data_IF_049842382974
#
_entry.id   IF_049842382974
#
_cell.length_a   1.000
_cell.length_b   1.000
_cell.length_c   1.000
_cell.angle_alpha   90.00
_cell.angle_beta   90.00
_cell.angle_gamma   90.00
#
_symmetry.space_group_name_H-M   'P 1'
#
loop_
_entity.id
_entity.type
_entity.pdbx_description
1 polymer ?
#
# COMPACT_ATOMS: atom_id res chain seq x y z
N UNK A 1 -8.26 6.64 15.71
CA UNK A 1 -6.83 6.78 15.92
C UNK A 1 -6.52 6.43 14.23
N UNK A 2 -5.61 7.52 13.50
CA UNK A 2 -5.68 7.02 12.33
C UNK A 2 -4.23 6.57 12.56
N UNK A 3 -4.21 5.48 12.83
CA UNK A 3 -2.81 4.72 12.24
C UNK A 3 -2.74 5.21 10.54
N UNK A 4 -1.36 5.81 10.28
CA UNK A 4 -0.75 6.40 9.15
C UNK A 4 -1.98 7.14 7.94
N UNK A 5 -2.58 8.41 8.36
CA UNK A 5 -3.55 8.70 7.61
C UNK A 5 -2.38 9.33 6.17
N UNK A 6 -1.00 9.53 7.08
CA UNK A 6 -0.24 10.51 5.72
C UNK A 6 0.93 9.26 5.09
N UNK A 7 0.55 8.77 3.74
CA UNK A 7 1.69 8.40 2.95
C UNK A 7 1.99 8.97 2.18
N UNK A 8 2.82 9.76 2.19
CA UNK A 8 3.58 10.14 0.81
C UNK A 8 4.38 9.10 -0.03
N UNK A 9 4.60 9.46 -1.31
CA UNK A 9 4.95 9.30 -2.26
C UNK A 9 6.09 9.77 -2.88
N UNK A 10 7.34 9.34 -2.97
CA UNK A 10 8.37 10.39 -3.10
C UNK A 10 9.45 10.65 -1.87
N UNK A 11 10.03 11.33 -1.87
CA UNK A 11 11.22 11.92 -1.09
C UNK A 11 11.41 13.30 -0.98
N UNK A 12 11.80 14.12 -0.12
CA UNK A 12 12.31 14.50 -0.25
C UNK A 12 14.20 14.56 -0.17
N UNK A 13 15.05 15.23 -1.66
CA UNK A 13 15.91 14.52 -1.58
C UNK A 13 17.42 15.18 -0.90
N UNK A 14 17.11 15.58 0.71
CA UNK A 14 17.79 16.06 1.43
C UNK A 14 18.16 14.62 2.61
N UNK A 15 17.14 14.02 2.10
CA UNK A 15 16.91 12.51 3.15
C UNK A 15 17.24 11.54 2.20
N UNK A 16 17.41 11.41 1.26
CA UNK A 16 17.53 9.98 0.33
C UNK A 16 18.96 9.57 1.05
N UNK A 17 20.21 10.22 1.07
CA UNK A 17 21.43 9.47 1.36
C UNK A 17 21.13 9.15 3.02
N UNK A 18 20.46 9.44 3.87
CA UNK A 18 20.98 9.29 5.11
C UNK A 18 20.25 8.00 5.32
N UNK A 19 18.98 7.95 4.91
CA UNK A 19 18.06 6.73 4.83
C UNK A 19 18.16 5.38 4.22
N UNK A 20 18.50 5.27 2.73
CA UNK A 20 19.02 4.16 2.36
C UNK A 20 20.07 3.98 1.75
N UNK A 21 21.54 4.65 1.88
CA UNK A 21 22.25 4.29 2.30
C UNK A 21 23.38 3.97 0.90
N UNK A 22 24.37 4.04 0.01
CA UNK A 22 25.06 4.03 -1.11
C UNK A 22 24.34 3.04 -2.15
N UNK A 23 24.12 3.65 -2.91
CA UNK A 23 23.87 2.70 -3.66
C UNK A 23 24.42 1.29 -4.40
N UNK A 24 24.12 0.20 -4.47
CA UNK A 24 25.15 -1.03 -4.32
C UNK A 24 24.79 -1.31 -6.00
N UNK A 25 25.80 -1.08 -6.99
CA UNK A 25 26.41 -1.30 -8.04
C UNK A 25 26.85 -2.92 -7.86
N UNK A 26 25.82 -3.73 -8.63
CA UNK A 26 25.66 -5.07 -9.24
C UNK A 26 26.22 -5.41 -10.39
N UNK A 27 27.42 -5.95 -10.81
CA UNK A 27 27.74 -6.87 -11.69
C UNK A 27 27.07 -5.68 -13.36
N UNK A 28 26.27 -6.84 -13.96
CA UNK A 28 25.94 -6.17 -14.90
C UNK A 28 24.35 -6.05 -15.13
N UNK A 29 23.90 -5.40 -14.09
CA UNK A 29 22.20 -5.64 -14.31
C UNK A 29 22.20 -4.37 -13.03
N UNK A 30 21.34 -2.97 -13.60
CA UNK A 30 21.12 -2.28 -12.59
C UNK A 30 20.02 -2.23 -12.49
N UNK A 31 19.74 -2.50 -10.60
CA UNK A 31 18.55 -2.81 -9.98
C UNK A 31 18.63 -1.26 -9.13
N UNK A 32 17.34 -0.77 -9.96
CA UNK A 32 16.49 0.16 -8.98
C UNK A 32 15.21 0.24 -7.73
N UNK A 33 16.13 0.93 -6.87
CA UNK A 33 14.97 0.54 -5.48
C UNK A 33 13.94 1.98 -5.48
N UNK A 34 12.64 1.44 -6.02
CA UNK A 34 11.88 2.58 -5.67
C UNK A 34 11.03 2.64 -4.33
N UNK A 35 11.07 3.63 -3.82
CA UNK A 35 10.28 3.57 -1.67
C UNK A 35 9.34 3.55 -2.46
N UNK A 36 8.31 2.59 -2.11
CA UNK A 36 6.44 2.78 -2.03
C UNK A 36 6.14 3.43 -1.30
N UNK A 37 6.28 4.13 0.03
CA UNK A 37 5.86 4.53 0.87
C UNK A 37 6.73 4.77 2.04
N UNK A 38 6.56 5.78 2.16
CA UNK A 38 7.36 6.63 3.72
C UNK A 38 6.34 7.00 4.65
N UNK A 39 6.40 5.76 6.23
CA UNK A 39 5.40 5.90 7.24
C UNK A 39 6.20 6.79 8.20
N UNK A 40 5.42 7.58 8.52
CA UNK A 40 5.70 8.56 10.00
C UNK A 40 4.68 8.69 11.06
N UNK A 41 4.82 8.60 12.00
CA UNK A 41 4.15 8.19 13.13
C UNK A 41 3.85 9.52 13.82
N UNK A 42 2.69 10.47 14.38
CA UNK A 42 2.21 11.51 14.52
C UNK A 42 2.69 11.35 16.60
N UNK A 43 2.91 10.65 16.94
CA UNK A 43 3.38 10.84 18.15
C UNK A 43 4.66 9.95 18.74
N UNK A 44 5.23 10.71 19.93
CA UNK A 44 6.76 10.76 20.33
C UNK A 44 6.78 8.87 20.80
N UNK A 45 7.78 7.92 19.89
CA UNK A 45 8.38 7.16 21.19
C UNK A 45 7.47 5.72 20.98
N UNK A 46 6.20 5.57 20.92
CA UNK A 46 5.89 4.21 21.01
C UNK A 46 5.89 3.48 19.27
N UNK A 47 6.73 2.77 19.37
CA UNK A 47 7.27 2.29 18.07
C UNK A 47 6.12 1.23 17.75
N UNK A 48 5.43 2.02 16.43
CA UNK A 48 3.95 0.53 16.32
C UNK A 48 4.91 -1.15 16.37
N UNK A 49 4.26 -1.63 17.37
CA UNK A 49 4.90 -2.98 17.36
C UNK A 49 5.39 -4.58 16.02
N UNK A 50 4.65 -4.08 14.65
CA UNK A 50 4.44 -4.71 13.81
C UNK A 50 3.87 -3.79 12.96
N UNK A 51 4.48 -3.52 12.14
CA UNK A 51 3.89 -3.34 9.97
C UNK A 51 4.24 -3.86 9.83
N UNK A 52 2.54 -3.82 8.71
CA UNK A 52 2.35 -4.91 7.86
C UNK A 52 2.26 -4.42 6.26
N UNK A 53 2.81 -5.01 5.71
CA UNK A 53 3.09 -4.54 4.46
C UNK A 53 2.45 -5.21 3.02
N UNK A 54 1.76 -5.12 2.46
CA UNK A 54 1.09 -6.03 1.40
C UNK A 54 1.45 -5.48 -0.11
N UNK A 55 2.34 -5.63 -0.96
CA UNK A 55 2.22 -4.97 -2.53
C UNK A 55 2.21 -5.74 -3.57
N UNK A 56 1.40 -4.88 -4.50
CA UNK A 56 1.23 -5.72 -5.82
C UNK A 56 0.68 -4.96 -6.88
N UNK A 57 1.52 -5.27 -7.60
CA UNK A 57 1.47 -4.70 -9.28
C UNK A 57 0.90 -6.06 -10.69
N UNK A 58 -0.39 -4.53 -11.31
CA UNK A 58 -1.53 -5.67 -11.53
C UNK A 58 -1.85 -4.40 -12.47
N UNK A 59 -2.17 -4.94 -13.36
CA UNK A 59 -2.70 -4.30 -14.59
C UNK A 59 -2.15 -2.95 -14.99
N UNK A 60 -1.18 -2.40 -15.05
CA UNK A 60 -0.94 -0.96 -14.78
C UNK A 60 -0.93 -0.44 -13.05
N UNK A 61 -1.49 -0.93 -12.59
CA UNK A 61 -1.76 -0.24 -11.42
C UNK A 61 -0.83 -0.91 -10.04
N UNK A 62 -0.39 0.12 -9.31
CA UNK A 62 0.34 -0.44 -7.66
C UNK A 62 -1.17 -0.38 -6.48
N UNK A 63 -1.35 -1.35 -6.11
CA UNK A 63 -2.08 -1.60 -4.81
C UNK A 63 -0.72 -2.16 -3.75
N UNK A 64 -0.67 -0.99 -2.62
CA UNK A 64 -0.21 -0.93 -1.89
C UNK A 64 -1.14 -1.12 -0.34
N UNK A 65 -1.33 -1.95 0.48
CA UNK A 65 -1.88 -1.89 1.83
C UNK A 65 -0.51 -1.61 3.47
N UNK A 66 -0.71 -0.94 4.08
CA UNK A 66 0.10 -0.71 4.98
C UNK A 66 -1.08 -0.89 6.79
N UNK A 67 -0.92 -2.06 6.94
CA UNK A 67 -1.56 -2.17 8.50
C UNK A 67 -3.20 -2.71 7.98
N UNK A 68 -4.03 -1.49 8.26
CA UNK A 68 -5.15 -1.03 8.01
C UNK A 68 -6.09 -0.53 6.76
N UNK A 69 -4.72 0.29 5.99
CA UNK A 69 -5.07 0.76 5.23
C UNK A 69 -4.63 0.44 3.83
N UNK A 70 -5.47 0.64 2.67
CA UNK A 70 -5.18 0.31 1.09
C UNK A 70 -5.04 2.02 0.58
N UNK A 71 -4.04 1.77 -0.60
CA UNK A 71 -3.32 2.53 -1.65
C UNK A 71 -3.29 2.22 -2.75
N UNK A 72 -4.27 2.42 -3.69
CA UNK A 72 -3.78 2.49 -4.93
C UNK A 72 -3.51 3.01 -5.76
N UNK A 73 -2.41 3.17 -6.71
CA UNK A 73 -2.07 4.13 -7.65
C UNK A 73 -1.87 4.09 -9.43
N UNK A 74 -2.06 4.81 -9.90
CA UNK A 74 -2.13 4.57 -11.34
C UNK A 74 -1.32 3.43 -11.83
N UNK A 75 0.36 3.86 -11.51
CA UNK A 75 0.97 3.74 -12.17
C UNK A 75 2.58 3.03 -10.94
N UNK A 76 3.76 2.82 -11.48
CA UNK A 76 4.90 2.94 -10.71
C UNK A 76 5.41 3.85 -10.42
N UNK A 77 4.75 5.43 -10.71
CA UNK A 77 5.34 6.56 -10.60
C UNK A 77 4.51 6.99 -9.12
N UNK A 78 3.66 6.69 -8.55
CA UNK A 78 2.90 6.64 -7.57
C UNK A 78 2.80 7.75 -7.20
N UNK A 79 2.34 8.86 -8.34
CA UNK A 79 1.72 10.47 -8.53
C UNK A 79 0.46 10.05 -8.48
N UNK A 80 -0.54 9.33 -8.98
CA UNK A 80 -1.66 9.54 -9.56
C UNK A 80 -2.40 8.95 -8.02
N UNK A 81 -2.54 9.04 -7.17
CA UNK A 81 -3.77 8.17 -6.20
C UNK A 81 -5.00 7.98 -6.80
N UNK A 82 -5.62 6.89 -7.26
CA UNK A 82 -6.61 6.05 -7.66
C UNK A 82 -7.70 6.08 -6.74
N UNK A 83 -7.39 5.58 -5.51
CA UNK A 83 -8.52 4.72 -4.37
C UNK A 83 -7.41 5.09 -3.13
N UNK A 84 -7.96 5.10 -1.99
CA UNK A 84 -7.50 5.44 -0.38
C UNK A 84 -8.74 4.72 0.05
N UNK A 85 -8.31 3.74 1.41
CA UNK A 85 -9.41 3.33 2.04
C UNK A 85 -8.58 3.02 3.75
N UNK A 86 -9.18 3.27 4.38
CA UNK A 86 -8.76 2.47 5.53
C UNK A 86 -9.85 1.78 6.48
N UNK A 87 -10.05 0.72 6.73
CA UNK A 87 -10.76 -0.27 7.52
C UNK A 87 -10.47 -0.36 9.02
N UNK A 88 -11.50 -1.51 9.58
CA UNK A 88 -11.56 -1.98 10.97
C UNK A 88 -10.33 -2.45 11.68
N UNK A 89 -9.66 -3.43 10.40
CA UNK A 89 -9.27 -4.61 11.17
C UNK A 89 -8.18 -4.59 9.88
N UNK A 90 -6.98 -5.36 10.54
CA UNK A 90 -5.65 -4.85 9.69
C UNK A 90 -6.08 -5.97 8.11
N UNK A 91 -5.43 -5.34 7.19
CA UNK A 91 -5.29 -6.22 6.10
C UNK A 91 -4.48 -7.24 5.93
N UNK A 92 -4.94 -8.58 5.55
CA UNK A 92 -3.84 -9.58 5.62
C UNK A 92 -3.22 -10.08 4.27
N UNK A 93 -4.42 -10.10 3.26
CA UNK A 93 -4.13 -10.33 2.01
C UNK A 93 -4.52 -9.22 0.79
N UNK A 94 -4.72 -9.33 -0.28
CA UNK A 94 -5.42 -9.00 -1.20
C UNK A 94 -4.99 -9.24 -2.26
N UNK A 95 -6.09 -9.54 -3.46
CA UNK A 95 -6.20 -10.27 -4.58
C UNK A 95 -7.02 -9.43 -5.71
N UNK A 96 -6.13 -9.09 -6.91
CA UNK A 96 -6.87 -8.77 -7.90
C UNK A 96 -7.41 -9.57 -8.78
N UNK A 97 -8.36 -9.98 -9.31
CA UNK A 97 -9.25 -11.04 -10.49
C UNK A 97 -8.33 -11.09 -11.80
N UNK A 98 -8.51 -12.21 -12.51
CA UNK A 98 -7.58 -12.27 -13.69
C UNK A 98 -7.75 -11.34 -14.67
N UNK A 99 -9.04 -10.51 -14.52
CA UNK A 99 -9.88 -9.74 -15.89
C UNK A 99 -9.48 -8.56 -15.02
N UNK A 100 -8.95 -8.28 -13.77
CA UNK A 100 -8.28 -6.73 -13.28
C UNK A 100 -9.95 -5.92 -12.99
N UNK A 101 -11.00 -6.57 -12.95
CA UNK A 101 -12.17 -6.02 -12.76
C UNK A 101 -13.02 -5.64 -10.94
N UNK A 102 -12.18 -6.86 -10.34
CA UNK A 102 -12.94 -7.26 -8.78
C UNK A 102 -11.46 -7.01 -8.09
N UNK A 103 -10.99 -6.52 -7.05
CA UNK A 103 -10.15 -6.68 -5.85
C UNK A 103 -10.56 -7.10 -4.50
N UNK A 104 -10.17 -8.05 -4.21
CA UNK A 104 -10.68 -8.59 -3.00
C UNK A 104 -9.94 -8.46 -1.64
N UNK A 105 -10.29 -7.92 -0.69
CA UNK A 105 -9.31 -7.32 0.16
C UNK A 105 -10.12 -8.51 1.99
N UNK A 106 -8.74 -9.21 2.14
CA UNK A 106 -9.03 -10.27 3.36
C UNK A 106 -8.60 -9.37 5.05
N UNK A 107 -9.58 -8.82 5.41
CA UNK A 107 -9.30 -8.20 6.80
C UNK A 107 -8.84 -9.70 7.64
N UNK A 108 -8.13 -9.67 8.52
CA UNK A 108 -7.31 -10.06 9.71
C UNK A 108 -8.82 -10.54 10.81
N UNK A 109 -9.95 -9.88 11.06
CA UNK A 109 -11.07 -9.99 12.12
C UNK A 109 -12.09 -11.43 10.74
N UNK A 110 -11.78 -11.67 9.37
CA UNK A 110 -12.34 -12.58 8.97
C UNK A 110 -13.48 -11.74 7.61
N UNK A 111 -13.36 -10.56 7.68
CA UNK A 111 -14.12 -10.19 6.51
C UNK A 111 -13.63 -9.71 5.14
N UNK A 112 -14.29 -10.06 4.63
CA UNK A 112 -13.78 -10.10 2.94
C UNK A 112 -14.90 -8.85 2.35
N UNK A 113 -13.91 -7.83 1.89
CA UNK A 113 -14.49 -6.79 1.02
C UNK A 113 -14.47 -7.02 -0.37
N UNK A 114 -15.34 -6.90 -1.65
CA UNK A 114 -14.70 -6.98 -2.91
C UNK A 114 -15.17 -5.65 -3.66
N UNK A 115 -14.10 -5.10 -4.10
CA UNK A 115 -13.96 -3.60 -4.73
C UNK A 115 -14.69 -4.01 -6.05
N UNK A 116 -15.24 -2.95 -6.70
CA UNK A 116 -15.27 -3.11 -8.50
C UNK A 116 -14.10 -1.99 -8.60
N UNK A 117 -12.82 -2.11 -9.49
CA UNK A 117 -11.69 -1.36 -9.52
C UNK A 117 -12.04 -0.17 -10.31
N UNK A 118 -13.07 -0.41 -11.67
CA UNK A 118 -13.50 0.61 -12.42
C UNK A 118 -14.43 1.64 -11.27
N UNK A 119 -15.40 1.15 -10.69
CA UNK A 119 -15.89 1.55 -10.07
C UNK A 119 -15.64 1.62 -8.40
N UNK A 120 -15.05 2.05 -8.48
CA UNK A 120 -13.98 2.59 -6.88
C UNK A 120 -15.66 3.11 -5.77
N UNK A 121 -16.26 3.32 -5.71
CA UNK A 121 -16.89 4.03 -5.22
C UNK A 121 -18.40 2.52 -4.13
N UNK A 122 -18.29 1.65 -5.67
CA UNK A 122 -19.32 0.19 -4.66
C UNK A 122 -18.36 -0.82 -3.99
N UNK A 123 -18.13 -0.45 -2.40
CA UNK A 123 -17.69 -1.71 -1.45
C UNK A 123 -18.75 -2.49 -0.94
N UNK A 124 -18.28 -3.58 -1.33
CA UNK A 124 -19.48 -5.12 -0.97
C UNK A 124 -18.55 -5.58 -0.37
N UNK A 125 -19.11 -5.88 1.49
CA UNK A 125 -18.73 -6.94 2.17
C UNK A 125 -19.78 -8.20 1.80
N UNK A 126 -19.27 -8.94 1.56
CA UNK A 126 -19.19 -10.00 0.74
C UNK A 126 -19.23 -11.44 1.85
N UNK A 127 -18.16 -11.34 2.83
CA UNK A 127 -18.33 -12.14 3.90
C UNK A 127 -17.90 -11.53 5.42
N UNK A 128 -18.58 -12.28 6.51
CA UNK A 128 -18.86 -11.56 7.65
C UNK A 128 -18.70 -13.00 8.84
N UNK A 129 -17.50 -13.11 9.42
CA UNK A 129 -17.84 -14.24 10.46
C UNK A 129 -18.99 -13.40 11.60
#
# INVERSE_FOLDING_TARGET
MEDFAIIEAGFNNADETINFGTRAIGYDTLYEISTIACLKCSEDNSGVEQVLLNSLIRNGKVFLTVNKSIKIFKDAELIDLLFNAVFDSVIDAICVSPNGEFLLICLRSGIIHVLNIEDMSDNKCVFKK
#
